data_IF_805864937990
#
_entry.id   IF_805864937990
#
_cell.length_a   1.000
_cell.length_b   1.000
_cell.length_c   1.000
_cell.angle_alpha   90.00
_cell.angle_beta   90.00
_cell.angle_gamma   90.00
#
_symmetry.space_group_name_H-M   'P 1'
#
loop_
_entity.id
_entity.type
_entity.pdbx_description
1 polymer ?
#
# COMPACT_ATOMS: atom_id res chain seq x y z
N UNK A 1 7.39 12.83 -8.58
CA UNK A 1 7.54 12.68 -9.22
C UNK A 1 7.10 11.22 -9.95
N UNK A 2 5.87 10.11 -10.69
CA UNK A 2 5.64 9.46 -10.82
C UNK A 2 5.71 9.13 -11.95
N UNK A 3 6.24 8.41 -12.73
CA UNK A 3 6.36 8.27 -14.20
C UNK A 3 5.93 6.83 -14.98
N UNK A 4 5.05 5.92 -15.07
CA UNK A 4 5.22 5.40 -15.93
C UNK A 4 5.04 5.36 -17.55
N UNK A 5 6.03 4.55 -18.23
CA UNK A 5 5.87 4.39 -19.54
C UNK A 5 5.89 3.23 -20.38
N UNK A 6 5.09 2.99 -21.15
CA UNK A 6 4.26 2.02 -21.83
C UNK A 6 4.38 0.75 -20.66
N UNK A 7 3.70 0.60 -19.72
CA UNK A 7 3.66 -0.03 -18.25
C UNK A 7 2.71 -1.17 -18.93
N UNK A 8 3.25 -2.55 -19.08
CA UNK A 8 2.16 -3.52 -19.26
C UNK A 8 2.61 -4.59 -17.91
N UNK A 9 1.46 -5.32 -17.44
CA UNK A 9 1.70 -6.23 -16.44
C UNK A 9 0.64 -7.22 -16.81
N UNK A 10 1.96 -8.15 -16.89
CA UNK A 10 1.08 -9.94 -17.07
C UNK A 10 1.02 -11.35 -16.02
N UNK A 11 -0.03 -11.45 -15.85
CA UNK A 11 0.26 -12.64 -15.26
C UNK A 11 1.05 -13.83 -16.09
N UNK A 12 1.92 -14.63 -15.41
CA UNK A 12 2.83 -15.77 -15.80
C UNK A 12 2.18 -17.00 -16.53
N UNK A 13 1.32 -17.43 -15.81
CA UNK A 13 0.40 -18.27 -15.61
C UNK A 13 -0.15 -18.43 -16.50
N UNK A 14 -1.31 -17.38 -17.69
CA UNK A 14 -2.05 -17.68 -18.30
C UNK A 14 -2.08 -16.53 -19.15
N UNK A 15 -0.43 -15.85 -19.09
CA UNK A 15 -0.14 -14.91 -20.46
C UNK A 15 -1.23 -13.66 -20.49
N UNK A 16 -2.05 -13.33 -19.39
CA UNK A 16 -3.03 -12.77 -19.70
C UNK A 16 -3.06 -11.11 -19.26
N UNK A 17 -2.75 -9.93 -19.65
CA UNK A 17 -2.75 -8.56 -19.75
C UNK A 17 -3.29 -8.08 -18.41
N UNK A 18 -2.99 -7.51 -17.42
CA UNK A 18 -3.85 -6.81 -16.37
C UNK A 18 -3.87 -5.70 -16.55
N UNK A 19 -3.14 -4.84 -16.82
CA UNK A 19 -2.41 -3.78 -17.77
C UNK A 19 -1.65 -3.56 -18.62
N UNK A 20 -2.27 -2.87 -19.79
CA UNK A 20 -1.71 -2.98 -21.12
C UNK A 20 -1.24 -1.65 -21.37
N UNK A 21 0.02 -1.30 -21.45
CA UNK A 21 0.55 0.16 -22.14
C UNK A 21 -0.02 0.88 -21.32
N UNK A 22 0.27 1.28 -20.16
CA UNK A 22 -0.18 2.59 -19.80
C UNK A 22 1.00 3.51 -19.60
N UNK A 23 0.93 4.15 -19.37
CA UNK A 23 1.35 5.69 -19.55
C UNK A 23 0.73 6.46 -18.61
N UNK A 24 1.45 6.81 -17.47
CA UNK A 24 0.90 7.94 -16.88
C UNK A 24 2.27 8.85 -16.21
N UNK A 25 2.13 10.13 -16.08
CA UNK A 25 3.06 10.83 -14.96
C UNK A 25 1.92 11.77 -13.59
N UNK A 26 2.63 11.10 -12.73
CA UNK A 26 1.66 12.19 -11.60
C UNK A 26 2.91 12.48 -10.86
N UNK A 27 2.49 13.86 -10.37
CA UNK A 27 2.93 15.33 -10.10
C UNK A 27 3.16 14.68 -8.31
N UNK A 28 3.49 15.84 -7.76
CA UNK A 28 3.27 15.79 -6.08
C UNK A 28 2.30 16.96 -5.82
N UNK A 29 1.54 16.42 -5.10
CA UNK A 29 0.54 16.76 -4.59
C UNK A 29 -1.08 15.99 -5.22
N UNK A 30 -0.57 15.35 -6.54
CA UNK A 30 -1.47 14.95 -7.13
C UNK A 30 -2.67 13.85 -6.51
N UNK A 31 -3.95 14.13 -6.78
CA UNK A 31 -4.61 12.86 -6.38
C UNK A 31 -4.98 12.36 -6.77
N UNK A 32 -4.81 10.65 -7.74
CA UNK A 32 -5.35 9.71 -8.76
C UNK A 32 -5.92 8.58 -8.10
N UNK A 33 -7.57 8.44 -9.04
CA UNK A 33 -8.23 7.62 -8.59
C UNK A 33 -8.30 6.31 -9.80
N UNK A 34 -8.00 4.97 -9.24
CA UNK A 34 -7.66 4.29 -10.27
C UNK A 34 -9.18 3.28 -10.06
N UNK A 35 -9.95 3.59 -11.51
CA UNK A 35 -11.65 2.91 -11.08
C UNK A 35 -11.31 1.79 -12.36
N UNK A 36 -11.93 0.76 -11.94
CA UNK A 36 -12.29 -0.49 -12.61
C UNK A 36 -13.22 -1.65 -12.05
N UNK A 37 -13.44 -2.75 -12.61
CA UNK A 37 -14.06 -3.83 -12.17
C UNK A 37 -12.98 -4.21 -11.63
N UNK A 38 -13.45 -5.78 -10.40
CA UNK A 38 -12.88 -6.55 -10.22
C UNK A 38 -12.32 -7.58 -10.93
N UNK A 39 -10.95 -7.85 -10.40
CA UNK A 39 -9.82 -8.34 -11.94
C UNK A 39 -8.89 -8.06 -12.96
N UNK A 40 -9.45 -6.85 -12.70
CA UNK A 40 -8.69 -5.68 -14.24
C UNK A 40 -7.77 -5.39 -13.41
N UNK A 41 -6.80 -6.11 -12.72
CA UNK A 41 -5.20 -5.52 -12.37
C UNK A 41 -5.02 -4.58 -11.15
N UNK A 42 -5.88 -3.71 -10.30
CA UNK A 42 -5.75 -2.68 -10.12
C UNK A 42 -4.69 -2.85 -8.75
N UNK A 43 -5.28 -3.78 -8.16
CA UNK A 43 -4.17 -4.75 -6.83
C UNK A 43 -2.80 -4.72 -7.63
N UNK A 44 -2.81 -5.71 -8.72
CA UNK A 44 -1.79 -5.83 -9.58
C UNK A 44 -0.69 -4.67 -9.31
N UNK A 45 -1.57 -3.40 -10.22
CA UNK A 45 -0.70 -2.17 -10.38
C UNK A 45 -0.31 -1.62 -9.33
N UNK A 46 -0.85 -1.46 -8.22
CA UNK A 46 -0.18 -1.21 -6.53
C UNK A 46 0.69 -1.34 -6.56
N UNK A 47 0.49 -2.98 -6.56
CA UNK A 47 1.69 -4.13 -6.18
C UNK A 47 3.00 -3.63 -6.52
N UNK A 48 2.95 -3.90 -7.87
CA UNK A 48 4.23 -3.36 -9.12
C UNK A 48 4.60 -1.97 -8.67
N UNK A 49 3.82 -0.77 -8.11
CA UNK A 49 4.40 0.38 -8.42
C UNK A 49 4.60 0.62 -6.70
N UNK A 50 4.91 -0.27 -5.41
CA UNK A 50 5.26 -0.36 -4.54
C UNK A 50 6.27 -1.04 -4.46
N UNK A 51 6.71 -1.86 -4.99
CA UNK A 51 7.74 -2.91 -5.04
C UNK A 51 8.58 -3.67 -6.63
N UNK A 52 8.61 -2.46 -7.52
CA UNK A 52 8.89 -2.87 -8.88
C UNK A 52 10.19 -3.59 -8.50
N UNK A 53 10.77 -3.69 -7.98
CA UNK A 53 11.98 -4.59 -8.02
C UNK A 53 11.91 -6.04 -7.43
N UNK A 54 11.01 -6.08 -6.79
CA UNK A 54 10.47 -7.62 -5.71
C UNK A 54 9.03 -8.24 -6.87
N UNK A 55 8.96 -8.08 -7.20
CA UNK A 55 7.70 -8.82 -7.67
C UNK A 55 7.50 -10.09 -7.91
N UNK A 56 6.06 -11.03 -7.55
CA UNK A 56 5.74 -12.09 -7.13
C UNK A 56 6.16 -12.75 -8.56
N UNK A 57 6.24 -14.18 -8.11
CA UNK A 57 6.49 -14.93 -9.77
C UNK A 57 5.78 -15.16 -10.26
N UNK A 58 4.45 -14.62 -9.92
CA UNK A 58 3.07 -14.70 -11.18
C UNK A 58 2.62 -13.17 -11.80
N UNK A 59 3.57 -12.56 -11.53
CA UNK A 59 3.71 -10.87 -12.84
C UNK A 59 4.90 -10.89 -13.40
N UNK A 60 5.21 -10.46 -14.41
CA UNK A 60 6.01 -9.88 -15.38
C UNK A 60 5.68 -8.52 -15.60
N UNK A 61 6.53 -7.50 -15.74
CA UNK A 61 6.45 -6.45 -16.49
C UNK A 61 7.40 -5.92 -17.75
N UNK A 62 6.88 -5.14 -18.69
CA UNK A 62 7.30 -4.67 -19.47
C UNK A 62 6.95 -3.18 -19.76
N UNK A 63 7.83 -2.20 -19.79
CA UNK A 63 7.98 -0.80 -19.79
C UNK A 63 8.82 -0.07 -18.92
N UNK A 64 8.31 1.02 -18.26
CA UNK A 64 9.38 1.68 -17.16
C UNK A 64 8.82 2.20 -16.34
N UNK A 65 9.17 2.14 -15.11
CA UNK A 65 9.07 2.71 -14.24
C UNK A 65 9.93 4.04 -13.39
N UNK A 66 9.77 5.12 -13.61
CA UNK A 66 10.56 6.28 -12.83
C UNK A 66 9.81 6.92 -12.06
N UNK A 67 10.55 6.95 -10.61
CA UNK A 67 10.03 7.71 -9.63
C UNK A 67 11.19 8.64 -9.14
N UNK A 68 11.03 9.79 -8.55
CA UNK A 68 11.58 10.78 -7.88
C UNK A 68 11.31 10.57 -6.20
N UNK A 69 10.41 9.77 -6.15
CA UNK A 69 9.46 9.79 -4.36
C UNK A 69 10.79 8.79 -4.02
N UNK A 70 10.59 9.30 -2.72
CA UNK A 70 11.87 8.79 -1.65
C UNK A 70 11.30 7.54 -0.63
N UNK A 71 10.05 7.37 -0.56
CA UNK A 71 9.22 6.80 0.36
C UNK A 71 8.17 6.74 -0.02
N UNK A 72 7.28 5.30 0.51
CA UNK A 72 5.69 5.42 -0.14
C UNK A 72 5.32 4.29 1.08
N UNK A 73 3.96 4.80 1.25
CA UNK A 73 2.76 4.43 1.92
C UNK A 73 1.95 3.45 1.29
N UNK A 74 1.80 2.36 1.85
CA UNK A 74 0.54 1.75 1.01
C UNK A 74 -0.26 0.62 2.04
N UNK A 75 -1.60 1.36 2.34
CA UNK A 75 -2.62 0.75 2.98
C UNK A 75 -3.39 -0.41 2.15
N UNK A 76 -3.27 -1.66 2.62
CA UNK A 76 -3.64 -2.98 1.28
C UNK A 76 -5.08 -2.94 1.59
N UNK A 77 -5.94 -4.13 1.27
CA UNK A 77 -7.50 -4.16 1.05
C UNK A 77 -7.61 -4.98 2.42
N UNK A 78 -7.05 -5.81 2.97
CA UNK A 78 -6.91 -6.57 4.05
C UNK A 78 -5.69 -6.48 4.68
N UNK A 79 -6.07 -7.04 6.46
CA UNK A 79 -5.20 -6.59 7.17
C UNK A 79 -4.00 -7.98 7.09
N UNK A 80 -2.66 -7.43 6.86
CA UNK A 80 -1.55 -8.73 7.11
C UNK A 80 -1.92 -9.80 7.56
N UNK A 81 -2.06 -10.96 7.69
CA UNK A 81 -1.58 -12.10 8.52
C UNK A 81 -0.98 -11.99 9.73
N UNK A 82 0.28 -11.37 9.56
CA UNK A 82 1.06 -11.15 10.68
C UNK A 82 1.01 -10.24 11.59
N UNK A 83 -0.58 -9.56 11.23
CA UNK A 83 -0.73 -8.22 12.53
C UNK A 83 -2.01 -8.68 13.32
N UNK A 84 -2.47 -9.75 12.51
CA UNK A 84 -4.17 -10.10 12.91
C UNK A 84 -3.91 -10.41 14.50
N UNK A 85 -2.91 -10.93 15.00
CA UNK A 85 -2.99 -11.72 16.21
C UNK A 85 -2.22 -10.50 17.17
N UNK A 86 -1.40 -9.40 16.35
CA UNK A 86 -1.06 -8.47 17.57
C UNK A 86 -2.43 -7.78 18.02
N UNK A 87 -2.14 -7.04 19.49
CA UNK A 87 -2.48 -6.46 20.32
C UNK A 87 -2.54 -4.86 19.72
N UNK A 88 -2.83 -3.43 19.95
CA UNK A 88 -2.52 -2.39 19.22
C UNK A 88 -1.21 -1.80 20.27
N UNK A 89 -1.24 -2.15 21.33
CA UNK A 89 -0.18 -1.76 22.11
C UNK A 89 1.14 -2.23 21.72
N UNK A 90 1.27 -3.78 21.64
CA UNK A 90 2.19 -4.42 20.67
C UNK A 90 2.60 -3.74 19.48
N UNK A 91 1.45 -3.27 18.64
CA UNK A 91 1.76 -2.67 17.42
C UNK A 91 1.86 -1.22 17.68
N UNK A 92 2.26 -0.38 18.07
CA UNK A 92 2.52 1.14 18.49
C UNK A 92 3.33 0.77 19.64
N UNK A 93 3.79 0.33 20.54
CA UNK A 93 4.61 0.12 21.53
C UNK A 93 5.52 -1.08 20.82
N UNK A 94 6.03 -1.86 20.17
CA UNK A 94 6.81 -2.99 19.92
C UNK A 94 7.90 -1.96 19.09
N UNK A 95 8.33 -1.05 18.53
CA UNK A 95 9.21 -0.66 17.78
C UNK A 95 9.73 0.55 18.95
N UNK A 96 11.72 0.29 18.86
CA UNK A 96 11.99 1.25 19.64
C UNK A 96 12.05 3.01 19.29
N UNK A 97 11.51 2.91 17.87
CA UNK A 97 11.79 4.01 17.00
C UNK A 97 10.63 4.68 16.22
N UNK A 98 10.02 4.90 16.99
CA UNK A 98 8.68 5.54 16.90
C UNK A 98 8.31 6.85 17.21
N UNK A 99 8.06 7.90 16.34
CA UNK A 99 8.12 9.56 16.51
C UNK A 99 6.47 9.43 17.25
N UNK A 100 6.72 9.58 18.48
CA UNK A 100 5.05 9.03 19.49
C UNK A 100 4.88 10.43 19.27
N UNK A 101 5.32 11.74 19.38
CA UNK A 101 4.67 13.55 18.93
C UNK A 101 4.07 13.28 17.39
N UNK A 102 4.59 12.66 16.72
CA UNK A 102 3.82 12.86 15.34
C UNK A 102 2.74 11.64 15.17
N UNK A 103 2.93 10.83 15.92
CA UNK A 103 1.78 10.15 16.49
C UNK A 103 0.47 9.74 16.82
N UNK A 104 0.88 11.01 17.96
CA UNK A 104 -0.51 11.69 18.58
C UNK A 104 -0.82 12.44 17.89
N UNK A 105 -0.19 13.50 17.34
CA UNK A 105 -0.87 14.71 16.27
C UNK A 105 -1.67 13.74 15.49
N UNK A 106 -1.07 13.15 14.21
CA UNK A 106 -2.51 12.43 13.74
C UNK A 106 -2.85 11.69 13.84
N UNK A 107 -2.87 10.96 15.21
CA UNK A 107 -4.26 10.50 16.09
C UNK A 107 -5.70 11.07 16.59
N UNK A 108 -5.17 12.94 16.80
CA UNK A 108 -6.28 14.16 16.93
C UNK A 108 -6.42 14.58 15.34
N UNK A 109 -5.91 14.15 14.41
CA UNK A 109 -5.93 14.74 13.59
C UNK A 109 -7.13 13.97 12.90
N UNK A 110 -7.20 12.46 12.89
CA UNK A 110 -8.17 11.19 12.47
C UNK A 110 -8.96 11.23 13.36
N UNK A 111 -9.52 12.32 14.67
CA UNK A 111 -10.36 11.73 15.80
C UNK A 111 -10.28 10.91 16.18
N UNK A 112 -9.26 9.84 15.96
CA UNK A 112 -8.74 8.35 16.73
C UNK A 112 -8.08 8.55 18.23
N UNK A 113 -9.20 7.73 19.28
CA UNK A 113 -8.78 8.46 21.03
C UNK A 113 -7.39 6.92 20.70
N UNK A 114 -6.08 8.16 21.13
CA UNK A 114 -4.94 7.94 21.70
C UNK A 114 -5.07 7.07 22.69
N UNK A 115 -5.76 6.80 23.88
CA UNK A 115 -5.75 6.04 24.81
C UNK A 115 -6.15 4.84 24.05
N UNK A 116 -6.61 4.15 23.40
CA UNK A 116 -6.21 2.72 22.79
C UNK A 116 -5.23 2.39 22.19
N UNK A 117 -4.17 3.27 22.01
CA UNK A 117 -2.74 2.77 21.36
C UNK A 117 -1.96 2.26 22.42
N UNK A 118 -2.05 1.95 23.92
CA UNK A 118 -1.84 0.77 24.77
C UNK A 118 -3.14 -0.26 24.71
N UNK A 119 -3.85 -0.74 24.17
CA UNK A 119 -4.66 -1.46 24.12
C UNK A 119 -4.95 -2.37 23.96
N UNK A 120 -5.26 -3.76 24.88
CA UNK A 120 -5.08 -5.40 24.73
C UNK A 120 -6.16 -5.54 23.71
N UNK A 121 -6.63 -4.44 23.09
CA UNK A 121 -7.35 -5.01 21.65
C UNK A 121 -6.72 -5.66 20.84
N UNK A 122 -7.07 -6.61 20.08
CA UNK A 122 -6.53 -7.48 19.31
C UNK A 122 -7.02 -6.66 17.81
N UNK A 123 -5.73 -6.66 17.13
CA UNK A 123 -5.71 -5.93 15.95
C UNK A 123 -6.85 -6.62 14.84
N UNK A 124 -7.24 -7.76 15.03
CA UNK A 124 -7.85 -8.44 13.87
C UNK A 124 -8.96 -8.61 14.33
N UNK A 125 -9.74 -7.88 15.49
CA UNK A 125 -10.91 -7.76 15.72
C UNK A 125 -11.73 -6.46 15.65
N UNK A 126 -10.94 -5.53 15.06
CA UNK A 126 -10.83 -4.31 14.50
C UNK A 126 -11.69 -4.38 13.45
N UNK A 127 -12.72 -3.47 12.42
CA UNK A 127 -13.35 -3.42 11.67
C UNK A 127 -12.40 -2.82 10.38
N UNK A 128 -12.62 -2.87 9.36
CA UNK A 128 -11.58 -2.33 7.80
C UNK A 128 -11.47 -0.74 7.73
N UNK A 129 -12.27 -0.32 8.82
CA UNK A 129 -12.36 1.40 8.41
C UNK A 129 -11.54 1.95 9.58
#
# INVERSE_FOLDING_TARGET
MLKLSHLTIRHTKDLRDLVRNLSLTIHEGEKVAIIGEEGNGKSSLLQVLMSPKSLPDYLTIEGEITTSFHSYAYIPQSLPEALKGKTLGEYFFGEDELDYASLYRLADQLQFDSNRFASDQVIGSLSGG
#
